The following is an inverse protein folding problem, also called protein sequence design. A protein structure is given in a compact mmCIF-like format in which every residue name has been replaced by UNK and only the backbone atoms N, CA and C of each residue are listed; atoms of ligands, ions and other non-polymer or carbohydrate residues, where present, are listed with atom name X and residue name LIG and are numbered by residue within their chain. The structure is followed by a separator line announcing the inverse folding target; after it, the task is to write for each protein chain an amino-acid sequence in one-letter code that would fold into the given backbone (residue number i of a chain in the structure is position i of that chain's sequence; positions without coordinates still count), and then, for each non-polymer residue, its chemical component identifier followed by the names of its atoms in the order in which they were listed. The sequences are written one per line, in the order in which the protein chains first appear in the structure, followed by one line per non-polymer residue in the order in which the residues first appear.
data_IF_802643939364
#
_entry.id   IF_802643939364
#
_cell.length_a   1.000
_cell.length_b   1.000
_cell.length_c   1.000
_cell.angle_alpha   90.00
_cell.angle_beta   90.00
_cell.angle_gamma   90.00
#
_symmetry.space_group_name_H-M   'P 1'
#
loop_
_entity.id
_entity.type
_entity.pdbx_description
1 polymer ?
#
# COMPACT_ATOMS: atom_id res chain seq x y z
N UNK A 1 12.98 8.54 -8.52
CA UNK A 1 12.71 7.51 -8.27
C UNK A 1 12.29 6.43 -9.29
N UNK A 2 12.79 6.22 -10.17
CA UNK A 2 12.54 5.32 -11.17
C UNK A 2 13.39 4.25 -10.76
N UNK A 3 13.21 2.99 -10.64
CA UNK A 3 14.04 1.99 -10.25
C UNK A 3 13.72 0.30 -11.44
N UNK A 4 13.65 1.46 -12.78
CA UNK A 4 13.30 0.57 -14.01
C UNK A 4 14.23 1.20 -15.41
N UNK A 5 14.54 0.12 -16.13
CA UNK A 5 15.33 0.45 -17.12
C UNK A 5 14.76 1.47 -18.06
N UNK A 6 15.07 2.94 -18.73
CA UNK A 6 15.10 3.81 -19.45
C UNK A 6 13.75 3.45 -20.35
N UNK A 7 13.81 1.98 -20.91
CA UNK A 7 13.31 1.73 -22.10
C UNK A 7 11.50 1.09 -21.61
N UNK A 8 11.28 0.96 -20.01
CA UNK A 8 9.66 0.34 -19.60
C UNK A 8 9.32 1.39 -18.30
N UNK A 9 9.96 2.53 -18.09
CA UNK A 9 9.74 3.69 -17.21
C UNK A 9 8.49 4.30 -17.49
N UNK A 10 8.05 4.36 -18.57
CA UNK A 10 6.37 4.64 -18.99
C UNK A 10 5.33 3.52 -18.95
N UNK A 11 5.72 2.28 -18.89
CA UNK A 11 5.01 1.58 -18.48
C UNK A 11 5.15 1.26 -17.00
N UNK A 12 5.68 1.54 -16.30
CA UNK A 12 5.76 1.38 -14.93
C UNK A 12 4.65 2.85 -14.08
N UNK A 13 4.98 3.56 -14.64
CA UNK A 13 4.36 4.69 -14.18
C UNK A 13 2.63 4.63 -14.62
N UNK A 14 2.46 4.43 -15.84
CA UNK A 14 1.12 3.76 -15.76
C UNK A 14 0.25 2.72 -15.45
N UNK A 15 0.76 1.92 -14.80
CA UNK A 15 1.03 0.86 -14.20
C UNK A 15 0.04 1.23 -13.03
N UNK A 16 0.81 1.80 -12.06
CA UNK A 16 1.18 3.02 -10.82
C UNK A 16 -0.10 4.06 -10.69
N UNK A 17 -0.47 4.33 -11.80
CA UNK A 17 -1.61 5.03 -11.69
C UNK A 17 -2.92 4.03 -11.84
N UNK A 18 -2.62 3.53 -12.44
CA UNK A 18 -4.02 2.35 -12.63
C UNK A 18 -4.29 1.57 -11.47
N UNK A 19 -3.06 1.36 -10.57
CA UNK A 19 -3.41 0.91 -9.27
C UNK A 19 -3.86 2.08 -8.26
N UNK A 20 -3.54 3.06 -8.29
CA UNK A 20 -3.69 4.13 -7.58
C UNK A 20 -5.61 4.30 -7.39
N UNK A 21 -6.02 4.89 -9.16
CA UNK A 21 -6.87 4.45 -9.71
C UNK A 21 -8.51 3.36 -8.89
N UNK A 22 -7.73 2.08 -8.95
CA UNK A 22 -8.27 0.78 -8.44
C UNK A 22 -8.28 1.38 -6.94
N UNK A 23 -7.34 1.84 -6.50
CA UNK A 23 -7.48 1.52 -4.72
C UNK A 23 -8.37 3.06 -4.46
N UNK A 24 -8.78 3.97 -5.15
CA UNK A 24 -9.78 4.89 -5.01
C UNK A 24 -11.14 4.24 -5.02
N UNK A 25 -11.73 3.56 -6.06
CA UNK A 25 -12.11 2.28 -6.14
C UNK A 25 -13.17 1.71 -5.09
N UNK A 26 -11.70 0.86 -4.88
CA UNK A 26 -11.66 0.24 -3.04
C UNK A 26 -12.40 1.03 -2.08
N UNK A 27 -11.19 1.70 -1.82
CA UNK A 27 -12.08 2.77 -0.89
C UNK A 27 -13.60 3.09 -1.10
N UNK A 28 -13.80 3.86 -1.90
CA UNK A 28 -15.35 3.82 -2.13
C UNK A 28 -16.71 3.05 -2.01
N UNK A 29 -15.67 1.48 -2.10
CA UNK A 29 -16.79 0.33 -2.04
C UNK A 29 -16.55 -0.08 -0.52
N UNK A 30 -15.20 -0.09 -0.03
CA UNK A 30 -15.42 -0.30 1.50
C UNK A 30 -15.84 1.19 2.19
N UNK A 31 -16.28 2.39 2.19
CA UNK A 31 -16.88 3.76 2.58
C UNK A 31 -18.35 2.98 2.45
N UNK A 32 -18.92 2.22 1.07
CA UNK A 32 -20.13 2.07 1.19
C UNK A 32 -20.94 0.75 2.19
N UNK A 33 -19.81 -0.24 2.48
CA UNK A 33 -20.06 -1.53 3.15
C UNK A 33 -19.76 -1.10 4.53
N UNK A 34 -19.95 0.47 5.21
CA UNK A 34 -20.40 1.35 6.50
C UNK A 34 -21.43 2.06 6.12
N UNK A 35 -22.47 2.06 5.44
CA UNK A 35 -23.41 3.08 5.23
C UNK A 35 -24.93 1.91 5.56
N UNK A 36 -24.97 2.49 6.74
CA UNK A 36 -26.36 1.92 7.73
C UNK A 36 -27.56 1.81 6.58
N UNK A 37 -28.31 0.63 6.53
CA UNK A 37 -29.24 0.61 5.98
C UNK A 37 -30.22 1.73 6.58
N UNK A 38 -31.27 2.28 5.86
CA UNK A 38 -31.99 3.22 6.35
C UNK A 38 -33.49 3.27 6.88
N UNK A 39 -33.63 3.10 8.14
CA UNK A 39 -34.30 2.52 9.12
C UNK A 39 -34.19 2.08 10.63
N UNK A 40 -32.82 1.71 10.86
CA UNK A 40 -32.34 1.07 12.09
C UNK A 40 -32.14 2.48 13.23
N UNK A 41 -33.14 2.46 14.06
CA UNK A 41 -32.99 3.84 14.77
C UNK A 41 -31.62 3.53 15.74
N UNK A 42 -30.87 5.07 15.67
CA UNK A 42 -29.43 5.15 16.50
C UNK A 42 -29.83 5.15 17.91
N UNK A 43 -29.59 3.51 18.54
CA UNK A 43 -29.55 3.35 19.68
C UNK A 43 -28.09 3.24 20.41
N UNK A 44 -27.81 4.10 21.20
CA UNK A 44 -26.42 4.08 21.95
C UNK A 44 -25.16 2.79 21.93
N UNK A 45 -25.95 1.64 22.35
CA UNK A 45 -25.38 0.46 22.40
C UNK A 45 -25.32 -0.23 20.68
N UNK A 46 -25.69 -0.05 19.94
CA UNK A 46 -25.59 -0.38 18.48
C UNK A 46 -24.93 0.77 17.87
N UNK A 47 -24.33 1.73 18.06
CA UNK A 47 -23.59 2.45 17.36
C UNK A 47 -22.36 2.02 17.71
N UNK A 48 -22.11 2.34 19.16
CA UNK A 48 -20.72 1.53 19.48
C UNK A 48 -20.31 0.54 19.21
N UNK A 49 -21.06 -0.69 19.15
CA UNK A 49 -20.29 -1.90 19.06
C UNK A 49 -20.46 -1.86 17.64
N UNK A 50 -20.97 -1.60 16.92
CA UNK A 50 -20.93 -1.60 15.21
C UNK A 50 -19.54 -0.69 14.60
N UNK A 51 -19.37 0.86 15.00
CA UNK A 51 -18.68 1.60 15.04
C UNK A 51 -17.03 0.94 15.45
N UNK A 52 -17.68 0.17 16.82
CA UNK A 52 -16.26 -0.25 17.08
C UNK A 52 -15.75 -1.30 16.49
N UNK A 53 -16.31 -2.45 16.43
CA UNK A 53 -15.97 -3.18 15.26
C UNK A 53 -15.10 -2.61 13.99
N UNK A 54 -16.04 -2.17 13.82
CA UNK A 54 -15.66 -1.37 11.92
C UNK A 54 -13.93 -0.65 12.32
N UNK A 55 -14.10 0.27 13.05
CA UNK A 55 -12.64 0.84 13.86
C UNK A 55 -11.74 0.02 14.01
N UNK A 56 -11.85 -1.10 14.70
CA UNK A 56 -11.06 -2.94 14.90
C UNK A 56 -10.47 -3.60 14.10
N UNK A 57 -11.85 -3.95 13.03
CA UNK A 57 -11.47 -4.07 11.51
C UNK A 57 -10.25 -3.49 11.11
N UNK A 58 -10.88 -2.19 10.47
CA UNK A 58 -9.60 -0.83 9.67
C UNK A 58 -8.67 -0.76 10.39
N UNK A 59 -8.29 -1.22 12.03
CA UNK A 59 -7.21 -0.84 12.41
C UNK A 59 -6.26 -1.99 12.42
N UNK A 60 -6.56 -3.03 12.28
CA UNK A 60 -5.95 -4.30 12.06
C UNK A 60 -5.81 -4.27 10.84
N UNK A 61 -6.17 -4.09 9.68
CA UNK A 61 -6.05 -3.83 8.23
C UNK A 61 -4.84 -2.52 7.90
N UNK A 62 -4.66 -1.66 8.87
CA UNK A 62 -3.75 -0.61 8.39
C UNK A 62 -2.23 -1.42 9.45
N UNK A 63 -2.33 -1.66 10.50
CA UNK A 63 -1.17 -2.74 10.59
C UNK A 63 -0.82 -3.34 10.07
N UNK A 64 -1.69 -4.37 8.98
CA UNK A 64 -1.08 -5.04 8.29
C UNK A 64 -0.53 -4.56 6.77
N UNK A 65 -1.45 -3.57 6.91
CA UNK A 65 -0.27 -2.73 5.59
C UNK A 65 0.94 -2.00 5.96
N UNK A 66 1.33 -1.44 7.13
CA UNK A 66 2.23 -1.50 7.71
C UNK A 66 3.47 -2.23 7.98
N UNK A 67 3.18 -3.94 8.52
CA UNK A 67 3.82 -4.63 8.56
C UNK A 67 4.53 -5.08 7.07
N UNK A 68 3.63 -5.22 6.00
CA UNK A 68 3.92 -5.45 4.58
C UNK A 68 5.20 -3.91 3.78
N UNK A 69 4.86 -2.80 3.84
CA UNK A 69 5.51 -1.95 3.61
C UNK A 69 7.01 -2.01 4.88
N UNK A 70 7.17 -2.42 5.83
CA UNK A 70 8.21 -2.84 6.51
C UNK A 70 9.54 -3.70 5.87
N UNK A 71 8.50 -4.67 5.86
CA UNK A 71 9.25 -5.94 4.47
C UNK A 71 9.23 -5.37 3.35
N UNK A 72 8.99 -4.94 2.71
CA UNK A 72 9.40 -4.02 1.29
C UNK A 72 10.52 -3.04 1.58
N UNK A 73 10.62 -2.09 2.63
CA UNK A 73 11.52 -1.54 2.83
C UNK A 73 13.06 -2.44 3.02
N UNK A 74 12.84 -3.20 3.85
CA UNK A 74 13.99 -4.93 4.14
C UNK A 74 14.30 -5.14 2.98
N UNK A 75 13.71 -5.70 1.32
CA UNK A 75 13.31 -5.87 0.29
C UNK A 75 14.39 -4.80 -0.28
N UNK A 76 14.11 -4.03 -0.71
CA UNK A 76 14.52 -2.67 -1.17
C UNK A 76 15.58 -2.46 -0.54
N UNK A 77 15.96 -2.10 0.76
CA UNK A 77 17.36 -2.27 1.21
C UNK A 77 18.66 -3.08 0.95
N UNK A 78 17.96 -4.68 0.54
CA UNK A 78 18.87 -5.66 0.13
C UNK A 78 19.43 -5.27 -1.23
N UNK A 79 18.52 -5.08 -1.78
CA UNK A 79 18.19 -4.66 -3.33
C UNK A 79 19.46 -3.48 -3.95
N UNK A 80 19.45 -2.68 -3.11
CA UNK A 80 20.46 -1.58 -3.12
C UNK A 80 21.50 -1.83 -2.56
N UNK A 81 21.99 -2.49 -1.78
CA UNK A 81 23.11 -2.72 -1.66
C UNK A 81 23.68 -3.71 -2.45
N UNK A 82 23.45 -4.71 -2.83
CA UNK A 82 23.52 -5.96 -4.18
C UNK A 82 23.93 -4.67 -5.16
N UNK A 83 23.00 -3.40 -5.68
CA UNK A 83 23.42 -2.86 -6.53
C UNK A 83 24.83 -1.94 -6.47
N UNK A 84 24.95 -1.44 -5.40
CA UNK A 84 26.34 -0.49 -4.94
C UNK A 84 27.47 -1.76 -5.15
N UNK A 85 27.21 -2.79 -4.50
CA UNK A 85 28.02 -4.16 -4.55
C UNK A 85 28.55 -4.21 -6.28
N UNK A 86 27.83 -4.32 -6.92
CA UNK A 86 27.88 -4.34 -8.64
C UNK A 86 28.61 -3.44 -9.01
N UNK A 87 28.55 -2.10 -9.07
CA UNK A 87 29.01 -0.84 -9.36
C UNK A 87 30.25 -0.76 -8.87
N UNK A 88 30.16 -1.03 -7.54
CA UNK A 88 31.53 -0.96 -7.51
C UNK A 88 32.84 -1.88 -7.91
N UNK A 89 32.36 -3.11 -8.04
CA UNK A 89 33.37 -4.13 -8.85
C UNK A 89 33.47 -3.68 -10.69
N UNK A 90 32.20 -2.92 -10.44
CA UNK A 90 32.60 -2.91 -12.08
C UNK A 90 33.34 -1.35 -12.08
N UNK A 91 33.66 -0.56 -11.29
CA UNK A 91 34.64 0.52 -11.30
C UNK A 91 36.05 0.53 -11.09
N UNK A 92 36.22 -0.63 -9.88
CA UNK A 92 37.78 -0.96 -10.28
C UNK A 92 38.04 -2.36 -10.84
N UNK A 93 36.87 -2.91 -11.66
CA UNK A 93 37.91 -3.59 -12.86
C UNK A 93 38.22 -2.34 -13.95
N UNK A 94 37.33 -1.09 -14.55
CA UNK A 94 37.78 -0.28 -15.24
C UNK A 94 38.90 0.55 -15.12
N UNK A 95 39.81 0.26 -14.01
CA UNK A 95 41.06 1.09 -13.33
C UNK A 95 42.23 -0.25 -13.69
#
# INVERSE_FOLDING_TARGET
MTTTPKAIENFSVSLFYIAQALSGILGAVVSTSVALEKGQQVTQQVVQNLYGNYFQLLTILAVVMIVVALICSAIIRKMLKSADEHHAIESQAAN
#
